data_IF_204390891939
#
_entry.id   IF_204390891939
#
_cell.length_a   1.000
_cell.length_b   1.000
_cell.length_c   1.000
_cell.angle_alpha   90.00
_cell.angle_beta   90.00
_cell.angle_gamma   90.00
#
_symmetry.space_group_name_H-M   'P 1'
#
loop_
_entity.id
_entity.type
_entity.pdbx_description
1 polymer ?
#
# COMPACT_ATOMS: atom_id res chain seq x y z
N UNK A 1 -22.30 -11.43 39.55
CA UNK A 1 -21.51 -10.92 38.59
C UNK A 1 -20.46 -12.36 38.61
N UNK A 2 -20.08 -12.74 37.53
CA UNK A 2 -18.97 -14.04 37.22
C UNK A 2 -17.58 -13.38 37.44
N UNK A 3 -17.36 -13.53 38.41
CA UNK A 3 -16.13 -13.21 38.61
C UNK A 3 -14.65 -14.35 38.21
N UNK A 4 -15.00 -15.43 37.57
CA UNK A 4 -14.15 -16.62 37.46
C UNK A 4 -13.16 -16.45 36.22
N UNK A 5 -13.63 -15.51 35.44
CA UNK A 5 -12.52 -15.48 34.36
C UNK A 5 -12.69 -14.10 33.80
N UNK A 6 -11.47 -13.75 32.72
CA UNK A 6 -11.80 -12.47 32.49
C UNK A 6 -12.14 -12.31 30.98
N UNK A 7 -13.05 -11.21 30.53
CA UNK A 7 -13.71 -11.16 29.25
C UNK A 7 -12.69 -9.60 28.72
N UNK A 8 -12.35 -10.88 26.94
CA UNK A 8 -11.73 -9.60 26.56
C UNK A 8 -12.78 -9.29 25.23
N UNK A 9 -12.91 -8.03 25.34
CA UNK A 9 -13.55 -7.44 24.97
C UNK A 9 -12.41 -7.21 22.89
N UNK A 10 -13.17 -7.06 22.00
CA UNK A 10 -12.88 -6.68 20.72
C UNK A 10 -12.57 -5.54 20.78
N UNK A 11 -11.36 -4.84 20.24
CA UNK A 11 -11.10 -3.73 20.10
C UNK A 11 -10.62 -2.63 18.86
N UNK A 12 -10.05 -2.15 18.25
CA UNK A 12 -10.42 -1.60 16.86
C UNK A 12 -8.50 -2.68 16.43
N UNK A 13 -9.00 -2.47 15.19
CA UNK A 13 -8.34 -3.87 14.27
C UNK A 13 -7.02 -3.06 13.97
N UNK A 14 -5.77 -3.10 14.13
CA UNK A 14 -4.57 -2.28 13.29
C UNK A 14 -4.47 -2.71 12.13
N UNK A 15 -4.14 -2.26 10.99
CA UNK A 15 -3.57 -2.19 9.97
C UNK A 15 -2.45 -1.80 9.74
N UNK A 16 -1.36 -2.32 9.11
CA UNK A 16 0.28 -2.60 8.79
C UNK A 16 0.13 -1.84 7.18
N UNK A 17 0.77 -1.45 6.89
CA UNK A 17 1.32 0.05 5.67
C UNK A 17 1.22 -1.22 4.34
N UNK A 18 1.08 -0.67 3.38
CA UNK A 18 1.27 -2.02 2.03
C UNK A 18 2.77 -1.27 1.85
N UNK A 19 3.20 -2.26 0.74
CA UNK A 19 4.28 -1.72 0.30
C UNK A 19 3.93 -2.67 -0.95
N UNK A 20 4.70 -1.41 -2.01
CA UNK A 20 5.02 -1.80 -3.91
C UNK A 20 6.15 -1.68 -4.05
N UNK A 21 6.38 -2.52 -4.83
CA UNK A 21 7.57 -2.75 -5.42
C UNK A 21 7.59 -2.71 -6.74
N UNK A 22 8.12 -2.09 -8.12
CA UNK A 22 7.81 -2.01 -9.27
C UNK A 22 9.56 -1.42 -9.63
N UNK A 23 9.46 -2.15 -11.04
CA UNK A 23 10.92 -1.34 -11.82
C UNK A 23 10.59 0.13 -11.83
N UNK A 24 11.57 0.61 -12.32
CA UNK A 24 11.44 1.78 -12.88
C UNK A 24 10.90 1.95 -14.67
N UNK A 25 10.04 2.39 -15.02
CA UNK A 25 9.11 2.75 -16.10
C UNK A 25 9.13 3.81 -16.52
N UNK A 26 8.56 4.39 -17.76
CA UNK A 26 8.07 5.71 -18.13
C UNK A 26 6.62 6.46 -17.32
N UNK A 27 6.25 5.52 -16.76
CA UNK A 27 4.95 6.02 -16.39
C UNK A 27 5.31 6.33 -14.68
N UNK A 28 5.42 7.44 -14.56
CA UNK A 28 5.80 8.08 -12.83
C UNK A 28 4.74 8.33 -12.77
N UNK A 29 3.25 7.64 -12.11
CA UNK A 29 2.11 8.39 -11.82
C UNK A 29 1.92 7.85 -10.20
N UNK A 30 2.78 6.56 -9.61
CA UNK A 30 3.23 6.51 -8.22
C UNK A 30 3.99 7.02 -7.88
N UNK A 31 5.01 7.42 -8.50
CA UNK A 31 6.15 8.88 -7.66
C UNK A 31 5.39 10.06 -7.75
N UNK A 32 4.80 10.32 -9.31
CA UNK A 32 3.81 11.66 -9.21
C UNK A 32 2.89 12.23 -8.29
N UNK A 33 1.96 10.78 -7.90
CA UNK A 33 1.22 10.72 -7.11
C UNK A 33 2.03 10.88 -5.21
N UNK A 34 3.07 10.54 -4.89
CA UNK A 34 3.67 10.71 -3.72
C UNK A 34 4.31 12.07 -3.98
N UNK A 35 4.66 12.56 -4.62
CA UNK A 35 5.45 14.41 -4.55
C UNK A 35 4.32 15.01 -4.79
N UNK A 36 2.74 14.99 -5.28
CA UNK A 36 1.56 16.15 -4.82
C UNK A 36 1.09 16.04 -3.09
N UNK A 37 2.15 15.01 -2.21
CA UNK A 37 1.93 15.45 -0.89
C UNK A 37 3.43 15.90 0.07
N UNK A 38 4.25 16.30 -0.93
CA UNK A 38 5.38 17.22 -0.63
C UNK A 38 5.27 18.32 -0.33
N UNK A 39 6.01 18.86 0.27
CA UNK A 39 6.38 20.53 0.52
C UNK A 39 4.90 21.04 1.15
N UNK A 40 4.85 20.16 2.40
CA UNK A 40 3.84 20.32 3.46
C UNK A 40 2.11 20.33 2.85
N UNK A 41 1.84 20.54 1.66
CA UNK A 41 0.66 19.85 1.17
C UNK A 41 0.29 18.92 1.50
N UNK A 42 -1.12 18.28 1.95
CA UNK A 42 -1.70 17.22 2.42
C UNK A 42 -1.45 15.97 0.79
N UNK A 43 -1.26 14.80 1.56
CA UNK A 43 -1.10 14.01 0.93
C UNK A 43 -2.39 13.36 0.17
N UNK A 44 -2.27 13.47 -1.01
CA UNK A 44 -3.61 13.45 -1.58
C UNK A 44 -4.40 11.98 -1.38
N UNK A 45 -5.76 11.54 -0.65
CA UNK A 45 -5.98 10.21 -0.30
C UNK A 45 -6.89 9.19 -1.83
N UNK A 46 -6.31 8.11 -1.97
CA UNK A 46 -6.98 7.54 -3.24
C UNK A 46 -7.74 6.20 -2.61
N UNK A 47 -8.32 5.59 -3.18
CA UNK A 47 -8.92 4.19 -2.97
C UNK A 47 -8.28 3.30 -3.87
N UNK A 48 -7.28 2.43 -3.23
CA UNK A 48 -6.85 1.70 -3.88
C UNK A 48 -6.86 -0.15 -4.07
N UNK A 49 -7.33 -0.36 -5.22
CA UNK A 49 -7.48 -1.99 -4.84
C UNK A 49 -6.53 -2.82 -5.48
N UNK A 50 -6.19 -4.12 -4.72
CA UNK A 50 -5.40 -5.32 -5.16
C UNK A 50 -6.49 -6.16 -5.86
N UNK A 51 -5.92 -6.55 -7.16
CA UNK A 51 -6.80 -7.98 -7.55
C UNK A 51 -5.73 -8.78 -7.84
N UNK A 52 -5.57 -10.33 -7.62
CA UNK A 52 -5.25 -11.22 -8.23
C UNK A 52 -6.06 -11.82 -8.51
N UNK A 53 -5.29 -12.34 -9.92
CA UNK A 53 -6.09 -13.08 -10.78
C UNK A 53 -4.99 -14.56 -10.87
N UNK A 54 -6.20 -15.54 -11.50
CA UNK A 54 -4.94 -16.43 -11.92
C UNK A 54 -5.06 -16.76 -13.34
N UNK A 55 -4.73 -18.00 -13.89
CA UNK A 55 -3.50 -18.15 -14.82
C UNK A 55 -4.62 -17.95 -16.11
N UNK A 56 -6.00 -17.78 -16.31
CA UNK A 56 -7.01 -17.95 -17.14
C UNK A 56 -7.51 -15.87 -17.19
N UNK A 57 -6.74 -15.48 -16.44
CA UNK A 57 -7.28 -13.62 -16.28
C UNK A 57 -8.48 -13.54 -15.28
N UNK A 58 -8.71 -14.74 -14.81
CA UNK A 58 -10.04 -14.57 -14.09
C UNK A 58 -9.65 -13.91 -12.38
N UNK A 59 -9.87 -12.90 -12.05
CA UNK A 59 -10.11 -12.30 -10.68
C UNK A 59 -10.82 -13.72 -9.38
N UNK A 60 -9.13 -13.71 -8.66
CA UNK A 60 -9.98 -15.08 -7.86
C UNK A 60 -9.92 -14.39 -6.31
N UNK A 61 -9.42 -12.93 -6.14
CA UNK A 61 -9.22 -12.14 -4.66
C UNK A 61 -9.15 -10.62 -5.11
N UNK A 62 -9.48 -9.78 -4.22
CA UNK A 62 -9.58 -8.49 -4.57
C UNK A 62 -9.43 -7.95 -2.84
N UNK A 63 -8.64 -6.92 -2.54
CA UNK A 63 -8.85 -6.21 -1.33
C UNK A 63 -8.93 -4.50 -2.03
N UNK A 64 -9.75 -3.81 -0.98
CA UNK A 64 -9.66 -2.65 -1.05
C UNK A 64 -9.44 -1.93 -0.11
N UNK A 65 -8.60 -0.92 0.03
CA UNK A 65 -7.35 0.14 0.64
C UNK A 65 -8.26 1.41 0.77
N UNK A 66 -9.08 2.11 1.29
CA UNK A 66 -9.95 2.82 1.49
C UNK A 66 -8.91 4.18 1.83
N UNK A 67 -9.10 5.05 1.53
CA UNK A 67 -8.15 6.43 1.72
C UNK A 67 -6.90 6.61 1.80
N UNK A 68 -5.95 5.82 1.02
CA UNK A 68 -5.11 5.59 1.23
C UNK A 68 -4.15 6.71 0.69
N UNK A 69 -2.79 6.72 0.82
CA UNK A 69 -1.67 7.81 0.78
C UNK A 69 -0.36 7.18 1.07
N UNK A 70 0.72 8.08 -0.05
CA UNK A 70 1.85 7.35 0.16
C UNK A 70 2.33 8.10 1.48
N UNK A 71 3.59 7.19 2.26
CA UNK A 71 3.80 7.57 3.59
C UNK A 71 5.88 7.44 3.42
N UNK A 72 6.02 6.64 2.54
CA UNK A 72 7.67 6.30 2.18
C UNK A 72 7.96 5.84 0.74
N UNK A 73 8.93 6.96 -0.01
CA UNK A 73 9.44 6.24 -1.19
C UNK A 73 11.05 6.03 -1.19
N UNK A 74 10.87 5.22 -1.89
CA UNK A 74 12.78 4.76 -1.51
C UNK A 74 13.12 4.52 -3.19
N UNK A 75 13.91 5.33 -3.57
CA UNK A 75 14.56 4.98 -4.85
C UNK A 75 15.21 4.06 -5.46
N UNK A 76 15.73 3.69 -6.80
CA UNK A 76 16.44 2.71 -7.34
C UNK A 76 17.67 2.76 -6.44
N UNK A 77 18.52 1.23 -6.53
CA UNK A 77 20.07 1.46 -5.93
C UNK A 77 20.67 1.54 -7.14
N UNK A 78 21.36 2.77 -7.07
CA UNK A 78 22.42 2.97 -8.92
C UNK A 78 23.71 2.55 -8.78
N UNK A 79 24.23 1.87 -9.37
CA UNK A 79 25.87 1.26 -9.42
C UNK A 79 26.08 0.97 -10.60
N UNK A 80 26.98 1.61 -10.67
CA UNK A 80 27.53 1.25 -11.98
C UNK A 80 28.51 0.15 -12.89
N UNK A 81 28.23 -0.98 -11.66
CA UNK A 81 29.55 -1.91 -11.94
C UNK A 81 28.39 -3.06 -11.88
N UNK A 82 27.26 -2.83 -12.00
CA UNK A 82 25.67 -4.09 -12.08
C UNK A 82 24.84 -3.34 -13.07
N UNK A 83 24.62 -4.97 -13.59
CA UNK A 83 23.65 -4.62 -14.94
C UNK A 83 22.43 -4.98 -13.67
N UNK A 84 21.77 -4.79 -13.27
CA UNK A 84 20.79 -4.56 -12.23
C UNK A 84 19.61 -4.01 -12.57
N UNK A 85 18.11 -4.23 -12.56
CA UNK A 85 16.97 -3.80 -13.10
C UNK A 85 16.96 -2.48 -11.71
N UNK A 86 16.50 -1.60 -12.06
CA UNK A 86 16.27 -0.26 -11.33
C UNK A 86 15.12 -0.48 -10.51
N UNK A 87 14.84 -0.74 -9.54
CA UNK A 87 13.60 -1.13 -8.50
C UNK A 87 13.24 0.53 -7.66
N UNK A 88 12.01 0.99 -7.49
CA UNK A 88 12.05 1.47 -6.75
C UNK A 88 10.36 1.09 -5.51
N UNK A 89 10.40 1.81 -4.53
CA UNK A 89 9.56 1.12 -3.12
C UNK A 89 8.33 2.75 -3.07
N UNK A 90 7.44 2.31 -3.03
CA UNK A 90 6.57 2.79 -2.67
C UNK A 90 5.85 2.21 -1.22
N UNK A 91 5.38 2.94 -0.46
CA UNK A 91 5.14 2.44 1.29
C UNK A 91 3.71 3.03 1.28
N UNK A 92 2.27 2.23 1.39
CA UNK A 92 1.08 3.17 1.43
C UNK A 92 0.10 2.94 2.92
N UNK A 93 -0.09 4.13 3.77
CA UNK A 93 -0.88 3.87 4.31
C UNK A 93 -2.19 3.59 4.29
N UNK A 94 -3.42 3.08 4.87
CA UNK A 94 -4.46 3.33 4.68
C UNK A 94 -5.76 3.11 5.89
N UNK A 95 -6.65 3.83 5.52
CA UNK A 95 -7.55 4.13 7.11
C UNK A 95 -8.67 2.91 7.68
N UNK A 96 -8.75 2.06 6.00
CA UNK A 96 -9.45 0.78 6.80
C UNK A 96 -9.30 -0.37 5.14
N UNK A 97 -9.87 -1.74 5.58
CA UNK A 97 -9.84 -2.27 4.25
C UNK A 97 -11.75 -2.26 4.19
N UNK A 98 -12.04 -2.36 2.88
CA UNK A 98 -13.37 -2.39 2.87
C UNK A 98 -13.67 -4.27 2.86
N UNK A 99 -14.55 -4.13 4.06
CA UNK A 99 -15.18 -5.54 3.95
C UNK A 99 -15.99 -6.09 2.80
N UNK A 100 -17.02 -5.53 2.00
CA UNK A 100 -17.79 -5.77 0.96
C UNK A 100 -16.86 -6.62 -0.39
N UNK A 101 -15.68 -6.22 -0.20
CA UNK A 101 -14.98 -6.24 -1.21
C UNK A 101 -14.09 -7.33 -1.35
#
# INVERSE_FOLDING_TARGET
GLNSYTHKLPTRVKYGNITLKHGLDTQQDLFKWFKEGLNGEPAKRKNISIIVYNSTGTAVRRWELMRAYPVKWTGPDLKSDSGAIAVETLELAFDRLDPNK
#
